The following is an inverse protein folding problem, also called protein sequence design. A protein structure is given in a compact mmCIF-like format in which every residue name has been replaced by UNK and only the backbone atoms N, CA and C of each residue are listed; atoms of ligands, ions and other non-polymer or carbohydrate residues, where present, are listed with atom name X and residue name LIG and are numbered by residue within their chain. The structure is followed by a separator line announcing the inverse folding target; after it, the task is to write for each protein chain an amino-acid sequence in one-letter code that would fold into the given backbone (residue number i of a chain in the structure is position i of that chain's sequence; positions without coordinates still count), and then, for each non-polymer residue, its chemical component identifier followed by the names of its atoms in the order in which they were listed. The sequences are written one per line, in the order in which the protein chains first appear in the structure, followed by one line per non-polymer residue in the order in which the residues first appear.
data_IF_264282642067
#
_entry.id   IF_264282642067
#
_cell.length_a   1.000
_cell.length_b   1.000
_cell.length_c   1.000
_cell.angle_alpha   90.00
_cell.angle_beta   90.00
_cell.angle_gamma   90.00
#
_symmetry.space_group_name_H-M   'P 1'
#
loop_
_entity.id
_entity.type
_entity.pdbx_description
1 polymer ?
#
# COMPACT_ATOMS: atom_id res chain seq x y z
N UNK A 1 12.85 -2.27 -1.61
CA UNK A 1 12.01 -2.15 -2.76
C UNK A 1 12.28 -1.89 -4.49
N UNK A 2 12.31 -2.88 -4.74
CA UNK A 2 13.13 -2.58 -6.18
C UNK A 2 12.62 -3.67 -7.29
N UNK A 3 11.13 -4.58 -7.31
CA UNK A 3 10.31 -5.34 -7.89
C UNK A 3 10.00 -4.26 -9.61
N UNK A 4 9.99 -4.86 -10.62
CA UNK A 4 9.33 -4.17 -11.89
C UNK A 4 8.21 -3.05 -11.69
N UNK A 5 7.08 -3.60 -11.11
CA UNK A 5 6.31 -2.83 -10.68
C UNK A 5 6.32 -1.38 -10.20
N UNK A 6 7.33 -1.74 -8.90
CA UNK A 6 7.48 -0.44 -7.75
C UNK A 6 8.54 0.43 -9.05
N UNK A 7 9.64 -0.19 -10.21
CA UNK A 7 10.67 0.78 -10.80
C UNK A 7 9.55 1.13 -11.70
N UNK A 8 8.70 0.36 -12.03
CA UNK A 8 7.50 1.58 -13.49
C UNK A 8 6.51 1.91 -12.90
N UNK A 9 5.93 1.92 -12.59
CA UNK A 9 4.73 2.49 -11.70
C UNK A 9 4.98 3.60 -10.88
N UNK A 10 6.08 3.65 -10.10
CA UNK A 10 6.12 4.30 -8.71
C UNK A 10 7.06 5.12 -9.31
N UNK A 11 8.54 4.96 -9.67
CA UNK A 11 9.58 5.76 -9.54
C UNK A 11 9.84 6.26 -11.26
N UNK A 12 9.31 5.49 -12.29
CA UNK A 12 9.75 5.46 -13.99
C UNK A 12 8.29 6.68 -14.32
N UNK A 13 7.03 5.85 -14.61
CA UNK A 13 5.94 6.86 -14.96
C UNK A 13 5.38 7.78 -13.85
N UNK A 14 5.73 7.62 -12.66
CA UNK A 14 5.11 8.22 -11.45
C UNK A 14 3.30 8.11 -11.63
N UNK A 15 2.98 7.20 -11.99
CA UNK A 15 1.38 7.21 -11.97
C UNK A 15 1.17 5.93 -10.58
N UNK A 16 1.83 6.00 -10.01
CA UNK A 16 1.64 5.16 -8.55
C UNK A 16 1.83 5.82 -7.43
N UNK A 17 1.54 5.95 -6.01
CA UNK A 17 2.45 5.99 -4.87
C UNK A 17 2.97 4.77 -4.41
N UNK A 18 2.50 3.66 -4.04
CA UNK A 18 2.44 2.31 -4.37
C UNK A 18 2.16 1.44 -5.48
N UNK A 19 3.04 -0.10 -5.43
CA UNK A 19 2.75 -0.90 -6.52
C UNK A 19 2.95 -2.34 -5.56
N UNK A 20 1.94 -3.08 -6.06
CA UNK A 20 1.72 -4.52 -5.55
C UNK A 20 1.51 -5.76 -6.44
N UNK A 21 2.09 -6.68 -6.02
CA UNK A 21 1.80 -7.81 -6.55
C UNK A 21 1.82 -9.56 -5.56
N UNK A 22 0.86 -9.90 -5.86
CA UNK A 22 0.76 -11.34 -4.78
C UNK A 22 0.35 -12.08 -5.14
N UNK A 23 0.49 -13.37 -4.84
CA UNK A 23 0.04 -15.05 -5.38
C UNK A 23 -0.91 -15.20 -3.99
N UNK A 24 -1.89 -15.59 -4.17
CA UNK A 24 -2.99 -15.92 -3.46
C UNK A 24 -3.28 -17.55 -3.81
N UNK A 25 -2.46 -18.52 -3.78
CA UNK A 25 -2.85 -20.07 -4.51
C UNK A 25 -3.56 -20.75 -3.32
N UNK A 26 -4.80 -21.64 -4.11
CA UNK A 26 -5.60 -22.14 -2.97
C UNK A 26 -6.03 -23.63 -4.06
N UNK A 27 -6.92 -24.41 -3.28
CA UNK A 27 -6.88 -25.82 -4.43
C UNK A 27 -8.28 -25.72 -5.72
N UNK A 28 -8.61 -24.67 -5.27
CA UNK A 28 -9.74 -24.73 -6.82
C UNK A 28 -9.58 -23.04 -7.14
N UNK A 29 -9.86 -22.06 -6.37
CA UNK A 29 -10.26 -20.85 -7.10
C UNK A 29 -8.81 -19.68 -6.48
N UNK A 30 -7.29 -20.40 -6.70
CA UNK A 30 -6.27 -19.57 -6.62
C UNK A 30 -6.68 -18.30 -7.33
N UNK A 31 -5.84 -16.97 -6.75
CA UNK A 31 -6.18 -16.02 -7.60
C UNK A 31 -4.25 -14.95 -7.52
N UNK A 32 -3.97 -14.40 -8.63
CA UNK A 32 -3.06 -13.63 -8.79
C UNK A 32 -3.26 -12.18 -8.74
N UNK A 33 -2.97 -11.26 -8.16
CA UNK A 33 -3.38 -9.74 -7.70
C UNK A 33 -2.10 -8.84 -7.90
N UNK A 34 -2.45 -8.07 -9.12
CA UNK A 34 -1.33 -6.74 -9.13
C UNK A 34 -2.22 -5.49 -8.93
N UNK A 35 -2.05 -5.14 -8.14
CA UNK A 35 -2.50 -3.18 -8.52
C UNK A 35 -1.40 -2.14 -7.47
N UNK A 36 -2.18 -1.32 -7.36
CA UNK A 36 -1.30 0.06 -7.08
C UNK A 36 -2.52 1.37 -6.62
N UNK A 37 -1.79 2.00 -5.98
CA UNK A 37 -2.32 3.65 -5.46
C UNK A 37 -2.10 4.57 -6.50
N UNK A 38 -3.23 4.92 -7.12
CA UNK A 38 -3.05 6.23 -8.37
C UNK A 38 -2.11 7.38 -7.12
N UNK A 39 -0.95 7.94 -7.95
CA UNK A 39 -0.43 9.36 -7.38
C UNK A 39 -1.38 10.70 -8.04
N UNK A 40 -1.87 11.75 -7.24
CA UNK A 40 -2.16 12.57 -8.14
C UNK A 40 -1.63 13.42 -8.92
N UNK A 41 -1.66 14.26 -9.90
CA UNK A 41 -3.43 13.74 -11.20
C UNK A 41 -3.76 12.90 -11.54
N UNK A 42 -3.05 11.82 -11.45
CA UNK A 42 -3.23 10.58 -12.62
C UNK A 42 -4.33 9.87 -11.81
N UNK A 43 -5.20 8.84 -12.42
CA UNK A 43 -6.32 8.03 -12.07
C UNK A 43 -5.71 6.64 -12.13
N UNK A 44 -6.56 5.99 -11.38
CA UNK A 44 -6.82 4.33 -11.26
C UNK A 44 -6.28 3.49 -12.72
N UNK A 45 -7.13 4.44 -13.87
CA UNK A 45 -6.93 4.24 -15.33
C UNK A 45 -5.47 3.97 -15.85
N UNK A 46 -4.56 4.84 -15.27
CA UNK A 46 -3.44 5.39 -15.73
C UNK A 46 -2.39 4.08 -15.33
N UNK A 47 -2.72 3.90 -14.34
CA UNK A 47 -2.33 2.76 -12.77
C UNK A 47 -2.21 1.49 -14.09
N UNK A 48 -3.77 1.44 -13.83
CA UNK A 48 -4.25 -0.09 -14.54
C UNK A 48 -3.47 -0.08 -16.07
N UNK A 49 -3.36 0.78 -17.04
CA UNK A 49 -2.47 0.71 -18.21
C UNK A 49 -1.07 0.06 -18.05
N UNK A 50 -0.61 1.34 -16.84
CA UNK A 50 1.46 0.73 -16.98
C UNK A 50 1.45 -1.00 -16.09
N UNK A 51 0.13 -1.32 -15.16
CA UNK A 51 -0.07 -2.64 -15.08
C UNK A 51 0.34 -3.48 -16.48
N UNK A 52 -0.68 -3.09 -17.45
CA UNK A 52 -0.44 -3.90 -18.36
C UNK A 52 0.69 -3.39 -19.59
N UNK A 53 1.65 -2.12 -19.38
CA UNK A 53 2.36 -2.78 -20.17
C UNK A 53 3.31 -3.24 -19.33
N UNK A 54 3.60 -3.45 -17.73
CA UNK A 54 4.89 -4.40 -17.49
C UNK A 54 4.24 -5.84 -17.48
N UNK A 55 2.90 -6.58 -17.59
CA UNK A 55 2.47 -7.44 -18.62
C UNK A 55 2.94 -7.78 -19.21
N UNK A 56 2.61 -6.95 -20.49
CA UNK A 56 3.26 -7.41 -21.67
C UNK A 56 4.48 -7.39 -22.04
N UNK A 57 5.47 -6.93 -21.05
CA UNK A 57 6.72 -7.08 -20.89
C UNK A 57 7.24 -8.15 -20.43
N UNK A 58 6.46 -8.51 -19.14
CA UNK A 58 6.93 -9.97 -18.63
C UNK A 58 6.29 -11.17 -19.53
N UNK A 59 5.80 -10.93 -20.39
CA UNK A 59 5.51 -11.88 -21.61
C UNK A 59 6.32 -12.17 -22.50
N UNK A 60 6.42 -10.78 -23.22
CA UNK A 60 7.92 -10.79 -24.53
C UNK A 60 9.36 -10.56 -23.74
N UNK A 61 9.37 -10.45 -22.88
CA UNK A 61 10.85 -9.92 -22.58
C UNK A 61 11.26 -11.06 -21.08
N UNK A 62 12.37 -11.69 -21.57
CA UNK A 62 12.73 -12.90 -20.30
C UNK A 62 13.17 -11.94 -18.95
N UNK A 63 12.55 -12.27 -18.39
CA UNK A 63 13.31 -12.15 -16.71
C UNK A 63 14.87 -12.35 -17.05
N UNK A 64 15.93 -11.27 -16.39
CA UNK A 64 17.30 -11.14 -16.50
C UNK A 64 17.38 -12.40 -15.39
N UNK A 65 18.50 -12.95 -15.35
CA UNK A 65 19.35 -13.87 -14.69
C UNK A 65 19.81 -13.41 -13.55
N UNK A 66 19.82 -12.52 -12.97
CA UNK A 66 20.40 -11.55 -12.13
C UNK A 66 19.02 -11.30 -11.00
N UNK A 67 17.68 -10.93 -11.52
CA UNK A 67 16.31 -10.90 -11.26
C UNK A 67 15.97 -12.03 -10.52
N UNK A 68 16.03 -12.86 -11.43
CA UNK A 68 15.68 -14.32 -11.05
C UNK A 68 16.60 -14.51 -9.45
N UNK A 69 17.45 -15.13 -9.90
CA UNK A 69 18.76 -15.44 -9.06
C UNK A 69 18.10 -14.79 -7.65
N UNK A 70 18.24 -13.45 -7.63
CA UNK A 70 17.70 -12.74 -6.24
C UNK A 70 16.43 -13.37 -5.89
N UNK A 71 15.44 -13.57 -6.92
CA UNK A 71 14.29 -13.81 -6.17
C UNK A 71 14.53 -15.52 -5.65
N UNK A 72 14.74 -16.23 -6.38
CA UNK A 72 15.24 -17.48 -5.93
C UNK A 72 15.91 -17.67 -4.40
N UNK A 73 17.13 -17.13 -4.21
CA UNK A 73 17.64 -16.57 -2.93
C UNK A 73 17.09 -16.59 -1.75
N UNK A 74 15.67 -14.99 -1.71
CA UNK A 74 14.30 -15.14 -1.13
C UNK A 74 14.15 -16.13 -0.20
N UNK A 75 13.88 -17.14 -1.66
CA UNK A 75 12.97 -18.31 -1.24
C UNK A 75 13.82 -19.37 -0.41
N UNK A 76 15.15 -19.59 -0.93
CA UNK A 76 15.95 -20.27 -0.55
C UNK A 76 16.30 -19.82 1.36
N UNK A 77 16.20 -18.65 1.30
CA UNK A 77 16.57 -18.29 2.70
C UNK A 77 14.84 -18.05 3.60
N UNK A 78 13.98 -18.25 2.63
CA UNK A 78 12.59 -18.38 3.82
C UNK A 78 12.72 -19.86 4.48
N UNK A 79 13.22 -20.47 3.33
CA UNK A 79 13.26 -22.30 3.68
C UNK A 79 14.08 -22.35 4.69
N UNK A 80 15.59 -21.93 4.84
CA UNK A 80 16.53 -22.00 5.98
C UNK A 80 15.63 -21.44 7.48
N UNK A 81 14.72 -20.73 7.65
CA UNK A 81 14.33 -19.85 9.11
C UNK A 81 12.72 -20.94 9.05
N UNK A 82 12.22 -21.49 8.88
CA UNK A 82 11.31 -22.76 8.68
C UNK A 82 11.16 -23.44 9.92
N UNK A 83 12.10 -23.35 10.15
CA UNK A 83 12.56 -25.18 11.29
C UNK A 83 12.89 -24.56 12.56
N UNK A 84 12.56 -23.31 13.13
CA UNK A 84 12.58 -22.49 14.90
C UNK A 84 11.43 -22.87 15.83
N UNK A 85 10.29 -23.88 15.26
CA UNK A 85 9.32 -24.13 16.33
C UNK A 85 8.35 -25.05 15.65
N UNK A 86 7.93 -26.16 16.73
CA UNK A 86 7.49 -26.99 16.14
C UNK A 86 5.66 -26.88 16.44
N UNK A 87 5.59 -25.20 16.87
CA UNK A 87 3.85 -25.20 16.53
C UNK A 87 3.49 -24.22 14.98
N UNK A 88 4.42 -23.16 14.39
CA UNK A 88 5.16 -23.19 13.15
C UNK A 88 5.11 -24.44 12.60
N UNK A 89 5.80 -25.63 12.62
CA UNK A 89 6.03 -26.80 11.45
C UNK A 89 4.45 -27.20 11.67
N UNK A 90 3.71 -27.24 12.86
CA UNK A 90 2.44 -28.12 12.70
C UNK A 90 1.28 -26.94 12.01
N UNK A 91 1.55 -25.89 11.83
CA UNK A 91 0.61 -24.84 11.40
C UNK A 91 0.75 -24.79 9.84
N UNK A 92 2.16 -25.00 9.02
CA UNK A 92 2.39 -24.96 8.06
C UNK A 92 2.01 -26.60 7.06
N UNK A 93 1.97 -27.45 8.00
CA UNK A 93 1.81 -28.86 7.62
C UNK A 93 -0.03 -28.81 7.63
N UNK A 94 -0.88 -28.30 8.39
CA UNK A 94 -1.97 -28.20 8.17
C UNK A 94 -2.53 -27.34 6.67
N UNK A 95 -1.89 -26.20 6.49
CA UNK A 95 -1.75 -25.69 5.15
C UNK A 95 -1.19 -26.01 4.19
N UNK A 96 -0.64 -27.17 4.00
CA UNK A 96 0.10 -27.76 2.80
C UNK A 96 -1.07 -28.99 2.18
N UNK A 97 -1.36 -29.73 3.65
CA UNK A 97 -2.80 -30.66 3.77
C UNK A 97 -3.73 -29.95 2.96
N UNK A 98 -4.57 -28.96 3.52
CA UNK A 98 -5.51 -27.92 3.19
C UNK A 98 -4.70 -27.70 1.12
N UNK A 99 -3.66 -27.49 1.13
CA UNK A 99 -3.53 -27.15 0.12
C UNK A 99 -3.72 -28.24 -1.06
N UNK A 100 -3.52 -29.38 -0.90
CA UNK A 100 -3.68 -31.08 -1.50
C UNK A 100 -2.85 -31.99 -0.85
N UNK A 101 -1.60 -31.62 -0.94
CA UNK A 101 -0.70 -33.10 -0.25
C UNK A 101 0.21 -32.07 0.91
N UNK A 102 0.45 -32.38 2.47
CA UNK A 102 1.66 -31.96 3.26
C UNK A 102 2.50 -32.20 2.84
N UNK A 103 3.35 -33.34 2.09
CA UNK A 103 4.70 -33.58 1.36
C UNK A 103 5.32 -32.60 0.77
N UNK A 104 4.24 -31.85 0.10
CA UNK A 104 4.84 -30.35 -0.33
C UNK A 104 5.39 -29.37 0.01
N UNK A 105 5.63 -29.72 1.40
CA UNK A 105 6.32 -28.78 1.95
C UNK A 105 8.29 -29.20 2.04
N UNK A 106 8.06 -30.46 1.20
CA UNK A 106 9.89 -31.05 0.96
C UNK A 106 9.91 -30.47 -0.26
N UNK A 107 9.11 -30.24 -1.19
CA UNK A 107 9.15 -30.22 -2.46
C UNK A 107 8.83 -28.91 -2.87
N UNK A 108 8.59 -27.79 -2.74
CA UNK A 108 7.77 -26.90 -2.94
C UNK A 108 9.04 -25.76 -3.58
N UNK A 109 10.44 -25.47 -2.14
CA UNK A 109 11.26 -24.97 -2.65
C UNK A 109 12.33 -25.59 -3.34
N UNK A 110 12.85 -26.98 -3.55
CA UNK A 110 13.08 -27.40 -5.07
C UNK A 110 12.90 -27.04 -6.09
N UNK A 111 11.27 -27.12 -6.30
CA UNK A 111 10.74 -26.80 -7.34
C UNK A 111 10.68 -25.44 -7.82
N UNK A 112 10.64 -24.34 -7.28
CA UNK A 112 11.30 -23.12 -7.12
C UNK A 112 12.37 -22.75 -7.93
N UNK A 113 13.28 -23.61 -6.89
CA UNK A 113 15.12 -23.15 -7.63
C UNK A 113 15.15 -24.13 -8.63
N UNK A 114 14.18 -24.29 -9.60
CA UNK A 114 14.35 -25.35 -10.72
C UNK A 114 13.90 -23.86 -11.99
N UNK A 115 12.65 -23.19 -12.15
CA UNK A 115 12.27 -22.00 -12.41
C UNK A 115 12.96 -21.74 -13.51
N UNK A 116 12.62 -21.41 -14.64
CA UNK A 116 13.73 -20.88 -15.68
C UNK A 116 12.76 -19.67 -16.00
N UNK A 117 13.59 -18.58 -16.59
CA UNK A 117 12.42 -17.26 -17.43
C UNK A 117 11.57 -17.84 -18.08
N UNK A 118 12.06 -18.68 -19.33
CA UNK A 118 10.76 -19.06 -20.08
C UNK A 118 9.97 -19.96 -19.62
N UNK A 119 9.92 -20.45 -18.33
CA UNK A 119 8.95 -20.80 -17.37
C UNK A 119 8.24 -19.88 -17.29
N UNK A 120 8.30 -18.31 -16.89
CA UNK A 120 7.67 -17.15 -16.37
C UNK A 120 7.12 -16.98 -17.30
N UNK A 121 7.74 -16.55 -18.73
CA UNK A 121 7.10 -16.46 -19.86
C UNK A 121 5.79 -16.89 -20.47
N UNK A 122 6.10 -18.50 -20.25
CA UNK A 122 5.05 -19.66 -20.27
C UNK A 122 3.56 -19.36 -19.49
N UNK A 123 3.97 -19.29 -18.33
CA UNK A 123 2.88 -19.28 -17.04
C UNK A 123 2.13 -18.04 -17.74
N UNK A 124 3.28 -16.52 -17.68
CA UNK A 124 2.42 -15.46 -18.01
C UNK A 124 1.52 -15.07 -19.36
N UNK A 125 2.06 -15.57 -20.33
CA UNK A 125 1.34 -15.83 -21.38
C UNK A 125 -0.01 -16.32 -21.12
N UNK A 126 0.12 -17.40 -20.66
CA UNK A 126 -1.00 -18.61 -20.25
C UNK A 126 -1.83 -18.28 -19.41
N UNK A 127 -1.57 -17.51 -18.33
CA UNK A 127 -2.59 -16.92 -17.15
C UNK A 127 -3.07 -15.41 -17.67
N UNK A 128 -2.39 -14.54 -17.74
CA UNK A 128 -2.91 -13.17 -17.71
C UNK A 128 -2.69 -12.68 -19.10
N UNK A 129 -4.64 -12.76 -18.99
CA UNK A 129 -4.82 -12.90 -20.24
C UNK A 129 -6.06 -11.57 -20.23
N UNK A 130 -6.30 -11.04 -21.05
CA UNK A 130 -7.37 -10.22 -20.85
C UNK A 130 -9.21 -10.71 -20.54
N UNK A 131 -9.21 -12.14 -20.95
CA UNK A 131 -10.40 -13.17 -20.33
C UNK A 131 -10.66 -13.60 -19.32
N UNK A 132 -9.21 -13.77 -18.40
CA UNK A 132 -9.09 -14.77 -17.11
C UNK A 132 -8.61 -13.23 -16.13
N UNK A 133 -9.33 -11.95 -16.37
CA UNK A 133 -9.01 -10.98 -15.51
C UNK A 133 -10.39 -10.46 -14.86
N UNK A 134 -10.33 -10.00 -13.77
CA UNK A 134 -11.04 -8.66 -12.72
C UNK A 134 -10.58 -7.65 -12.68
N UNK A 135 -11.08 -6.21 -12.80
CA UNK A 135 -10.86 -5.48 -12.49
C UNK A 135 -11.60 -4.54 -11.63
N UNK A 136 -11.24 -4.35 -10.12
CA UNK A 136 -11.56 -3.42 -9.34
C UNK A 136 -11.00 -1.94 -8.91
N UNK A 137 -11.55 -1.02 -9.33
CA UNK A 137 -11.26 -0.24 -9.27
C UNK A 137 -12.26 1.06 -8.10
N UNK A 138 -11.48 1.22 -7.04
CA UNK A 138 -11.72 2.31 -5.98
C UNK A 138 -11.69 4.05 -6.31
N UNK A 139 -12.66 4.59 -6.18
CA UNK A 139 -12.02 5.70 -6.13
C UNK A 139 -12.69 6.79 -5.04
N UNK A 140 -12.18 7.75 -4.64
CA UNK A 140 -13.18 8.64 -3.31
C UNK A 140 -13.92 9.25 -4.10
N UNK A 141 -15.56 9.53 -3.25
CA UNK A 141 -16.33 10.17 -3.71
C UNK A 141 -16.13 11.74 -4.02
N UNK A 142 -16.71 12.03 -5.12
CA UNK A 142 -16.67 13.46 -5.59
C UNK A 142 -16.44 14.17 -4.73
N UNK A 143 -15.86 15.62 -4.30
CA UNK A 143 -16.19 16.17 -2.79
C UNK A 143 -15.03 15.82 -1.51
N UNK A 144 -14.58 14.08 -2.13
CA UNK A 144 -13.65 14.01 -0.06
C UNK A 144 -11.96 13.65 -1.07
N UNK A 145 -12.13 15.33 -1.57
CA UNK A 145 -10.59 15.38 -1.66
C UNK A 145 -10.08 15.65 -0.01
N UNK A 146 -8.96 14.20 0.54
CA UNK A 146 -8.29 14.63 1.58
C UNK A 146 -7.86 16.39 1.44
N UNK A 147 -8.39 17.35 2.83
CA UNK A 147 -8.20 18.27 2.54
C UNK A 147 -7.04 18.93 2.12
N UNK A 148 -6.31 19.07 0.82
CA UNK A 148 -5.19 20.00 0.31
C UNK A 148 -5.80 21.87 0.62
N UNK A 149 -6.00 21.15 2.02
CA UNK A 149 -5.94 22.74 2.99
C UNK A 149 -4.74 23.69 2.23
N UNK A 150 -4.51 24.42 2.14
CA UNK A 150 -3.29 25.49 1.59
C UNK A 150 -2.65 25.80 2.84
N UNK A 151 -2.87 25.18 4.09
CA UNK A 151 -2.58 25.64 5.25
C UNK A 151 -1.23 24.35 5.60
N UNK A 152 -1.53 23.17 4.56
CA UNK A 152 -1.09 22.36 4.96
C UNK A 152 0.25 21.79 3.81
N UNK A 153 0.19 23.00 3.16
CA UNK A 153 1.47 23.01 2.05
C UNK A 153 2.71 23.36 2.70
N UNK A 154 3.86 22.61 2.89
CA UNK A 154 5.15 22.18 3.70
C UNK A 154 4.76 21.68 4.33
N UNK A 155 3.97 21.39 4.98
CA UNK A 155 4.39 20.07 6.35
C UNK A 155 4.64 18.54 6.11
N UNK A 156 5.64 17.86 6.91
CA UNK A 156 6.23 16.92 6.42
C UNK A 156 5.13 15.78 6.34
N UNK A 157 5.05 14.19 5.59
CA UNK A 157 3.92 13.61 5.84
C UNK A 157 3.33 12.86 7.34
N UNK A 158 4.39 13.32 8.10
CA UNK A 158 4.12 12.75 9.86
C UNK A 158 3.01 13.85 10.18
N UNK A 159 3.71 15.57 9.96
CA UNK A 159 3.17 16.03 10.76
C UNK A 159 1.50 16.68 9.85
N UNK A 160 1.38 16.36 8.92
CA UNK A 160 0.24 15.76 7.92
C UNK A 160 -1.17 14.88 8.56
N UNK A 161 -0.30 13.79 8.91
CA UNK A 161 -0.80 12.80 9.73
C UNK A 161 -0.92 13.06 10.95
N UNK A 162 -0.69 13.97 11.70
CA UNK A 162 -0.98 14.68 12.96
C UNK A 162 -2.51 15.48 12.99
N UNK A 163 -2.10 16.44 12.36
CA UNK A 163 -3.03 17.25 11.70
C UNK A 163 -4.54 16.74 11.75
N UNK A 164 -4.32 15.54 10.57
CA UNK A 164 -5.69 15.52 10.23
C UNK A 164 -6.09 14.56 11.10
N UNK A 165 -5.65 13.77 12.01
CA UNK A 165 -5.80 12.98 13.19
C UNK A 165 -6.50 13.77 14.28
N UNK A 166 -5.67 14.93 14.65
CA UNK A 166 -6.47 16.24 15.33
C UNK A 166 -7.64 16.76 14.61
N UNK A 167 -7.98 17.02 13.70
CA UNK A 167 -8.85 17.86 12.85
C UNK A 167 -9.90 16.72 12.65
N UNK A 168 -9.91 15.23 13.00
CA UNK A 168 -10.79 14.56 13.28
C UNK A 168 -11.40 14.46 14.15
N UNK A 169 -10.72 14.60 15.35
CA UNK A 169 -11.60 14.61 17.08
C UNK A 169 -11.78 16.14 17.43
N UNK A 170 -11.27 16.79 16.41
CA UNK A 170 -12.22 18.36 16.43
C UNK A 170 -13.16 18.27 15.68
N UNK A 171 -13.87 17.80 15.05
CA UNK A 171 -15.02 17.42 14.40
C UNK A 171 -15.79 16.68 14.91
N UNK A 172 -15.50 15.53 15.58
CA UNK A 172 -16.26 14.85 16.34
C UNK A 172 -16.63 14.99 18.08
N UNK A 173 -16.08 16.39 18.18
CA UNK A 173 -16.33 16.99 19.33
C UNK A 173 -17.42 18.24 18.90
N UNK A 174 -18.37 17.81 20.03
CA UNK A 174 -20.12 18.68 20.20
C UNK A 174 -19.97 19.40 21.40
N UNK A 175 -19.27 20.01 22.69
CA UNK A 175 -19.21 20.44 23.37
C UNK A 175 -18.52 21.77 23.05
N UNK A 176 -19.18 22.29 22.60
CA UNK A 176 -18.53 24.42 22.60
C UNK A 176 -17.90 25.13 23.47
N UNK A 177 -17.96 24.45 25.05
CA UNK A 177 -17.92 25.26 25.88
C UNK A 177 -15.49 24.47 26.02
N UNK A 178 -15.82 23.06 25.91
CA UNK A 178 -14.82 22.15 25.75
C UNK A 178 -13.82 23.08 24.45
N UNK A 179 -14.34 22.89 23.35
CA UNK A 179 -13.58 23.53 22.25
C UNK A 179 -13.71 25.06 22.12
N UNK A 180 -14.09 26.38 23.06
CA UNK A 180 -13.44 27.18 23.24
C UNK A 180 -12.15 27.10 24.51
N UNK A 181 -12.27 26.46 25.38
CA UNK A 181 -10.98 26.23 26.53
C UNK A 181 -10.00 25.67 25.87
N UNK A 182 -9.99 25.03 24.68
CA UNK A 182 -9.12 24.29 23.69
C UNK A 182 -8.28 25.20 22.73
N UNK A 183 -9.59 26.52 22.43
CA UNK A 183 -8.67 27.57 21.07
C UNK A 183 -7.92 28.60 22.40
N UNK A 184 -7.99 28.49 23.71
CA UNK A 184 -7.80 29.59 24.33
C UNK A 184 -6.32 29.15 24.87
N UNK A 185 -6.30 28.07 25.38
CA UNK A 185 -5.48 27.28 25.84
C UNK A 185 -4.32 27.24 24.74
N UNK A 186 -4.58 26.87 23.40
CA UNK A 186 -3.71 27.05 22.34
C UNK A 186 -3.30 28.46 21.98
N UNK A 187 -3.95 29.27 22.31
CA UNK A 187 -3.42 30.69 22.02
C UNK A 187 -2.35 31.51 23.16
N UNK A 188 -2.41 30.57 24.69
CA UNK A 188 -1.59 31.30 25.24
C UNK A 188 -0.20 30.42 24.96
N UNK A 189 -0.13 29.26 24.70
CA UNK A 189 1.08 28.77 24.43
C UNK A 189 1.75 28.82 23.16
N UNK A 190 0.92 29.72 22.22
CA UNK A 190 1.56 29.74 20.84
C UNK A 190 2.63 30.93 21.03
N UNK A 191 2.84 31.52 22.05
CA UNK A 191 3.99 32.53 22.28
C UNK A 191 4.73 31.43 23.00
N UNK A 192 4.88 30.85 22.69
CA UNK A 192 5.85 29.69 23.79
C UNK A 192 6.49 28.47 22.89
N UNK A 193 5.92 28.18 21.82
CA UNK A 193 5.76 27.64 20.87
C UNK A 193 7.24 27.74 19.94
N UNK A 194 7.99 27.18 19.42
CA UNK A 194 9.12 27.07 18.34
C UNK A 194 8.82 27.75 17.28
N UNK A 195 9.11 28.35 15.76
CA UNK A 195 8.28 28.51 15.07
C UNK A 195 7.92 27.27 13.91
N UNK A 196 8.62 26.30 13.89
CA UNK A 196 7.81 25.00 13.36
C UNK A 196 6.87 24.39 13.67
N UNK A 197 6.85 24.59 15.86
CA UNK A 197 5.59 24.08 16.16
C UNK A 197 4.27 25.34 16.16
N UNK A 198 5.11 26.81 16.06
CA UNK A 198 3.88 27.93 15.96
C UNK A 198 3.08 27.55 14.41
N UNK A 199 3.60 26.53 13.51
CA UNK A 199 2.86 26.83 12.23
C UNK A 199 1.39 26.00 12.27
N UNK A 200 1.73 24.27 12.89
CA UNK A 200 1.10 23.61 13.61
C UNK A 200 0.31 23.39 14.34
N UNK A 201 0.15 24.72 15.32
CA UNK A 201 -0.97 25.18 16.15
C UNK A 201 -1.69 26.22 15.76
N UNK A 202 -1.19 26.82 15.05
CA UNK A 202 -2.29 27.91 13.89
C UNK A 202 -3.24 27.59 12.97
N UNK A 203 -2.48 26.08 12.15
CA UNK A 203 -3.40 25.51 11.70
C UNK A 203 -4.39 24.41 12.40
N UNK A 204 -4.51 23.55 13.62
CA UNK A 204 -5.03 22.92 14.11
C UNK A 204 -5.89 24.63 14.96
N UNK A 205 -5.68 25.66 15.77
CA UNK A 205 -6.58 26.65 15.58
C UNK A 205 -7.27 26.82 15.24
N UNK A 206 -7.62 27.02 13.27
CA UNK A 206 -8.07 27.59 12.34
C UNK A 206 -9.39 26.53 12.60
N UNK A 207 -9.07 24.87 12.89
CA UNK A 207 -10.39 23.76 12.45
C UNK A 207 -11.16 24.22 13.80
N UNK A 208 -10.27 24.41 15.06
CA UNK A 208 -11.16 24.39 16.48
C UNK A 208 -11.99 25.87 15.80
N UNK A 209 -11.70 26.87 15.61
CA UNK A 209 -12.22 27.91 15.57
C UNK A 209 -13.17 27.81 14.08
N UNK A 210 -12.99 27.39 12.98
CA UNK A 210 -14.22 26.64 12.35
C UNK A 210 -15.64 25.77 13.07
N UNK A 211 -14.78 24.94 13.97
CA UNK A 211 -15.81 24.39 14.53
C UNK A 211 -16.61 24.58 15.85
N UNK A 212 -15.68 25.51 16.27
CA UNK A 212 -16.81 26.46 17.18
C UNK A 212 -17.94 27.21 16.60
N UNK A 213 -17.58 28.05 15.09
CA UNK A 213 -18.64 28.57 14.18
C UNK A 213 -19.63 28.07 13.64
N UNK A 214 -19.37 26.62 13.23
CA UNK A 214 -19.88 25.31 13.11
C UNK A 214 -21.79 25.37 13.99
N UNK A 215 -20.77 24.91 15.27
CA UNK A 215 -21.77 24.55 16.36
C UNK A 215 -22.31 25.66 17.07
N UNK A 216 -22.13 27.11 16.78
CA UNK A 216 -22.43 28.26 17.13
C UNK A 216 -23.87 28.94 16.38
N UNK A 217 -23.85 27.85 15.21
CA UNK A 217 -25.46 28.00 14.27
C UNK A 217 -26.38 27.56 14.99
#
# INVERSE_FOLDING_TARGET
RSGRLHKALVLGNEVATSAFAHQMARKYAGMFNIGGEAKEPKTPGDVEAAIYGEIERLKNEPVSARELQKVKNNFAAMAVRRGASNFNMLVQLIQYEGGGDWRSINTEIPSILKITAEDIQRVAKKYLTKENRTVATNTRKPGTKAPNDPAMTGLSGEQQAVVRRISNQIKAETNLERLQQQLEAMESQLGQADGKQQGLMKIIMVKVAERIAELSK
#
